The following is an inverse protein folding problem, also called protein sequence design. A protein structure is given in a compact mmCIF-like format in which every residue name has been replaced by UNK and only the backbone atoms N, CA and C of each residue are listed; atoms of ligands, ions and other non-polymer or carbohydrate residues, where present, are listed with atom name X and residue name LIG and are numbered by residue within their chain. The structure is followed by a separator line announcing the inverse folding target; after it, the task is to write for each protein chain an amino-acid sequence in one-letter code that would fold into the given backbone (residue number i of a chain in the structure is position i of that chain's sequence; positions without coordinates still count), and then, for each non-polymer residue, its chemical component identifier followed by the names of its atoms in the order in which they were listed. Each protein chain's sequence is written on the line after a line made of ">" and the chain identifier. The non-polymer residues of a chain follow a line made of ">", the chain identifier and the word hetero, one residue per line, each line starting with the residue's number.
data_IF_293032094345
#
_entry.id   IF_293032094345
#
_cell.length_a   1.000
_cell.length_b   1.000
_cell.length_c   1.000
_cell.angle_alpha   90.00
_cell.angle_beta   90.00
_cell.angle_gamma   90.00
#
_symmetry.space_group_name_H-M   'P 1'
#
loop_
_entity.id
_entity.type
_entity.pdbx_description
1 polymer ?
#
# COMPACT_ATOMS: atom_id res chain seq x y z
N UNK A 1 -4.04 3.08 1.67
CA UNK A 1 -4.27 3.95 0.55
C UNK A 1 -4.87 5.28 0.83
N UNK A 2 -4.17 6.62 1.12
CA UNK A 2 -4.49 7.72 1.47
C UNK A 2 -5.34 8.14 0.20
N UNK A 3 -5.78 9.05 0.01
CA UNK A 3 -6.77 9.74 -1.02
C UNK A 3 -7.60 10.76 -0.87
N UNK A 4 -7.40 12.22 -1.68
CA UNK A 4 -8.12 12.83 -2.05
C UNK A 4 -8.69 13.75 -3.07
N UNK A 5 -9.81 13.31 -3.46
CA UNK A 5 -10.80 13.18 -4.55
C UNK A 5 -10.16 12.08 -5.08
N UNK A 6 -9.43 12.78 -6.74
CA UNK A 6 -8.80 11.93 -7.46
C UNK A 6 -7.10 11.65 -7.64
N UNK A 7 -6.66 12.60 -6.61
CA UNK A 7 -5.31 12.14 -6.23
C UNK A 7 -5.49 10.90 -5.14
N UNK A 8 -4.38 10.29 -5.42
CA UNK A 8 -3.91 8.79 -4.50
C UNK A 8 -2.16 9.25 -3.85
N UNK A 9 -2.21 9.37 -3.23
CA UNK A 9 -0.52 9.73 -2.15
C UNK A 9 -0.10 8.27 -2.23
N UNK A 10 1.29 8.25 -2.98
CA UNK A 10 2.12 7.15 -3.23
C UNK A 10 3.53 7.42 -2.84
N UNK A 11 4.64 6.39 -2.93
CA UNK A 11 5.40 6.47 -2.46
C UNK A 11 6.70 5.53 -3.54
N UNK A 12 7.63 6.86 -3.80
CA UNK A 12 9.03 6.05 -4.97
C UNK A 12 10.29 5.51 -3.84
N UNK A 13 9.63 4.09 -3.46
CA UNK A 13 10.68 3.13 -2.68
C UNK A 13 12.32 3.57 -2.92
N UNK A 14 13.70 4.15 -2.53
CA UNK A 14 14.51 3.84 -2.89
C UNK A 14 15.09 2.71 -2.75
N UNK A 15 14.34 1.19 -2.50
CA UNK A 15 15.11 0.21 -2.09
C UNK A 15 15.01 -1.07 -3.55
N UNK A 16 15.95 -1.23 -3.67
CA UNK A 16 16.66 -2.04 -4.21
C UNK A 16 15.99 -3.67 -4.83
N UNK A 17 14.93 -3.99 -3.75
CA UNK A 17 13.90 -4.66 -3.67
C UNK A 17 12.82 -4.71 -4.19
N UNK A 18 12.17 -3.03 -4.67
CA UNK A 18 10.50 -2.30 -4.65
C UNK A 18 10.90 -1.63 -5.82
N UNK A 19 10.93 -1.71 -6.89
CA UNK A 19 11.32 -0.90 -7.99
C UNK A 19 9.27 -0.26 -8.10
N UNK A 20 9.47 0.98 -8.48
CA UNK A 20 8.61 1.70 -8.99
C UNK A 20 7.45 2.31 -7.59
N UNK A 21 6.29 2.97 -8.24
CA UNK A 21 5.31 3.57 -7.10
C UNK A 21 4.36 2.65 -6.16
N UNK A 22 4.65 2.59 -5.10
CA UNK A 22 3.39 1.79 -3.58
C UNK A 22 3.19 2.61 -2.74
N UNK A 23 1.97 2.28 -2.52
CA UNK A 23 1.05 2.56 -1.48
C UNK A 23 2.36 2.94 0.02
N UNK A 24 2.31 3.57 0.60
CA UNK A 24 3.00 3.93 1.89
C UNK A 24 2.54 3.03 3.00
N UNK A 25 3.37 2.80 3.85
CA UNK A 25 3.15 1.58 4.90
C UNK A 25 3.87 0.58 5.26
N UNK A 26 4.16 -0.07 6.54
CA UNK A 26 5.62 -0.47 7.11
C UNK A 26 4.57 -2.02 7.94
N UNK A 27 5.42 -2.37 8.94
CA UNK A 27 5.21 -3.32 9.74
C UNK A 27 4.47 -3.14 10.83
N UNK A 28 3.84 -4.01 11.40
CA UNK A 28 3.05 -4.07 12.40
C UNK A 28 4.17 -4.43 13.61
N UNK A 29 4.11 -3.27 14.56
CA UNK A 29 5.36 -3.77 15.64
C UNK A 29 4.92 -4.44 17.26
N UNK A 30 5.51 -5.23 17.51
CA UNK A 30 5.22 -5.89 18.44
C UNK A 30 3.85 -5.32 19.90
N UNK A 31 3.11 -5.71 19.90
CA UNK A 31 1.82 -5.42 20.59
C UNK A 31 1.23 -4.21 19.97
N UNK A 32 1.19 -4.01 19.14
CA UNK A 32 0.77 -2.69 18.60
C UNK A 32 -0.40 -2.95 17.79
N UNK A 33 -1.57 -2.50 17.47
CA UNK A 33 -3.10 -2.83 16.84
C UNK A 33 -2.78 -2.30 15.22
N UNK A 34 -3.32 -3.00 13.96
CA UNK A 34 -3.12 -3.05 13.00
C UNK A 34 -3.78 -1.58 12.64
N UNK A 35 -4.49 -0.57 13.05
CA UNK A 35 -5.18 0.34 12.95
C UNK A 35 -4.21 1.45 13.50
N UNK A 36 -3.31 1.66 14.65
CA UNK A 36 -2.51 2.28 15.15
C UNK A 36 -1.09 1.88 14.68
N UNK A 37 -0.64 0.73 13.49
CA UNK A 37 0.34 0.68 13.00
C UNK A 37 0.67 1.54 11.99
N UNK A 38 -0.73 1.61 10.75
CA UNK A 38 -1.05 2.41 9.45
C UNK A 38 -0.90 3.32 9.88
N UNK A 39 -1.36 4.54 11.20
CA UNK A 39 -1.47 5.64 11.67
C UNK A 39 0.28 6.14 11.75
N UNK A 40 0.86 5.18 12.55
CA UNK A 40 1.91 5.77 12.63
C UNK A 40 2.81 5.26 11.44
N UNK A 41 3.30 4.53 10.57
CA UNK A 41 3.96 4.48 9.25
C UNK A 41 3.34 5.44 8.38
N UNK A 42 2.47 5.96 8.31
CA UNK A 42 2.15 7.39 7.35
C UNK A 42 2.62 8.34 7.83
N UNK A 43 2.54 8.53 9.28
CA UNK A 43 3.21 9.80 9.79
C UNK A 43 4.39 9.37 9.50
N UNK A 44 5.02 8.37 9.72
CA UNK A 44 6.32 8.26 9.81
C UNK A 44 7.16 8.58 7.93
N UNK A 45 6.53 7.89 7.47
CA UNK A 45 6.79 7.91 5.81
C UNK A 45 6.60 9.21 5.17
N UNK A 46 5.38 9.77 5.28
CA UNK A 46 4.61 11.04 4.62
C UNK A 46 4.43 12.22 5.35
N UNK A 47 4.53 12.45 7.23
CA UNK A 47 4.49 13.44 7.51
C UNK A 47 2.96 13.55 8.41
N UNK A 48 2.05 13.10 7.48
CA UNK A 48 0.61 13.01 7.16
C UNK A 48 0.27 12.56 8.68
N UNK A 49 -0.88 12.94 9.25
CA UNK A 49 -1.34 12.33 10.44
C UNK A 49 -2.72 11.61 9.60
N UNK A 50 -3.66 10.69 9.85
CA UNK A 50 -4.52 10.38 9.09
C UNK A 50 -5.86 9.85 10.12
N UNK A 51 -7.33 10.23 9.82
CA UNK A 51 -7.65 9.64 11.00
C UNK A 51 -8.43 8.35 10.05
N UNK A 52 -9.51 8.09 11.14
CA UNK A 52 -10.32 6.83 10.83
C UNK A 52 -9.97 5.92 10.14
N UNK A 53 -8.85 5.52 10.05
CA UNK A 53 -8.51 4.23 8.07
C UNK A 53 -9.49 3.29 8.51
N UNK A 54 -10.32 2.77 7.15
CA UNK A 54 -10.72 1.87 7.02
C UNK A 54 -10.53 0.75 6.55
N UNK A 55 -10.17 -0.80 7.40
CA UNK A 55 -10.07 -2.09 6.33
C UNK A 55 -10.74 -2.08 5.15
N UNK A 56 -10.02 -2.30 4.25
CA UNK A 56 -10.69 -3.00 2.72
C UNK A 56 -10.79 -4.17 2.26
N UNK A 57 -9.63 -4.53 2.67
CA UNK A 57 -9.08 -6.18 2.47
C UNK A 57 -7.68 -6.68 3.30
N UNK A 58 -7.34 -7.65 2.63
CA UNK A 58 -6.14 -7.78 2.17
C UNK A 58 -5.25 -8.37 1.12
N UNK A 59 -4.03 -8.25 1.10
CA UNK A 59 -3.16 -8.84 -0.04
C UNK A 59 -2.48 -10.05 0.78
N UNK A 60 -2.28 -11.18 0.38
CA UNK A 60 -1.53 -12.05 0.81
C UNK A 60 -0.41 -13.17 -0.36
N UNK A 61 0.58 -13.43 0.03
CA UNK A 61 1.58 -14.38 -0.77
C UNK A 61 2.15 -15.55 0.15
N UNK A 62 3.13 -16.18 -0.44
CA UNK A 62 4.08 -16.79 0.20
C UNK A 62 5.45 -16.50 0.09
N UNK A 63 6.39 -16.57 1.42
CA UNK A 63 7.79 -16.03 0.93
C UNK A 63 8.66 -17.15 0.59
N UNK A 64 9.72 -17.39 0.23
CA UNK A 64 10.70 -18.01 -0.43
C UNK A 64 10.56 -19.03 0.82
N UNK A 65 10.60 -18.92 2.37
CA UNK A 65 10.71 -19.63 2.95
C UNK A 65 9.59 -20.38 3.14
N UNK A 66 8.57 -20.28 2.68
CA UNK A 66 6.78 -20.92 2.76
C UNK A 66 6.83 -20.51 4.07
N UNK A 67 6.49 -19.01 4.29
CA UNK A 67 5.91 -18.68 5.49
C UNK A 67 4.74 -17.31 4.61
N UNK A 68 3.30 -17.44 5.18
CA UNK A 68 2.53 -16.62 4.75
C UNK A 68 2.98 -15.07 5.15
N UNK A 69 2.67 -14.36 4.21
CA UNK A 69 2.95 -12.86 4.22
C UNK A 69 1.50 -12.50 3.77
N UNK A 70 0.82 -11.51 5.06
CA UNK A 70 -0.37 -10.45 5.06
C UNK A 70 -0.31 -9.13 4.89
N UNK A 71 -0.78 -8.48 4.20
CA UNK A 71 -0.60 -6.75 4.38
C UNK A 71 -2.47 -6.47 4.09
N UNK A 72 -2.65 -5.92 5.80
CA UNK A 72 -3.81 -5.58 5.69
C UNK A 72 -3.88 -4.14 4.68
N UNK A 73 -5.27 -4.04 3.83
CA UNK A 73 -5.41 -2.40 3.20
C UNK A 73 -6.27 -1.70 3.69
N UNK A 74 -5.38 -0.47 4.10
CA UNK A 74 -6.49 0.71 4.49
C UNK A 74 -6.92 1.60 3.92
N UNK A 75 -8.09 1.87 3.93
CA UNK A 75 -7.75 3.29 3.01
C UNK A 75 -8.82 4.67 3.89
N UNK A 76 -8.53 6.04 3.73
CA UNK A 76 -8.39 7.06 4.33
C UNK A 76 -8.56 8.20 3.15
N UNK A 77 -9.58 9.00 3.88
CA UNK A 77 -9.56 10.66 2.48
C UNK A 77 -9.49 11.46 3.75
N UNK A 78 -9.39 11.27 5.37
CA UNK A 78 -9.21 12.46 6.63
C UNK A 78 -7.61 12.23 6.86
N UNK A 79 -7.27 13.44 6.83
CA UNK A 79 -5.83 13.70 7.24
C UNK A 79 -5.35 14.84 7.46
N UNK A 80 -4.32 15.10 8.29
CA UNK A 80 -3.55 16.45 8.10
C UNK A 80 -2.03 16.74 8.75
N UNK A 81 -1.74 17.75 7.94
CA UNK A 81 -0.31 17.87 8.27
C UNK A 81 -0.18 18.33 7.28
N UNK A 82 1.56 18.46 6.68
CA UNK A 82 2.14 18.34 5.45
C UNK A 82 3.10 17.45 4.80
N UNK A 83 3.42 17.15 3.25
CA UNK A 83 3.59 16.28 3.28
C UNK A 83 4.89 16.26 3.43
N UNK A 84 5.66 15.46 3.53
CA UNK A 84 7.25 15.19 4.08
C UNK A 84 7.76 14.02 3.48
N UNK A 85 8.73 14.05 2.88
CA UNK A 85 9.48 12.68 2.30
C UNK A 85 10.61 12.11 3.33
N UNK A 86 10.30 10.84 3.59
CA UNK A 86 11.58 9.89 4.46
C UNK A 86 12.63 9.28 3.76
N UNK A 87 13.61 9.24 4.59
CA UNK A 87 14.53 8.13 3.66
C UNK A 87 13.89 7.14 3.63
N UNK A 88 12.92 6.74 3.44
CA UNK A 88 12.38 5.40 2.20
C UNK A 88 12.15 6.09 1.03
N UNK A 89 11.77 6.98 0.80
CA UNK A 89 11.16 7.21 -0.23
C UNK A 89 10.78 8.77 -0.53
N UNK A 90 10.57 9.19 -1.84
CA UNK A 90 9.67 10.59 -1.94
C UNK A 90 8.33 10.16 -1.78
N UNK A 91 7.50 10.84 -1.56
CA UNK A 91 5.76 10.78 -1.03
C UNK A 91 5.64 11.75 -2.03
N UNK A 92 4.80 11.88 -3.17
CA UNK A 92 3.90 13.17 -3.84
C UNK A 92 2.17 12.45 -4.30
N UNK A 93 1.54 13.46 -4.01
CA UNK A 93 0.53 13.06 -5.24
C UNK A 93 0.09 12.67 -5.90
N UNK A 94 -0.04 12.15 -7.03
CA UNK A 94 -0.83 11.48 -8.06
C UNK A 94 -2.28 11.07 -8.63
N UNK A 95 -2.71 12.11 -10.13
CA UNK A 95 -4.31 11.59 -10.31
C UNK A 95 -4.27 10.59 -10.83
N UNK A 96 -5.57 9.68 -10.19
CA UNK A 96 -5.34 8.32 -10.46
C UNK A 96 -6.20 7.66 -12.17
N UNK A 97 -6.12 9.00 -13.31
CA UNK A 97 -6.02 9.07 -14.37
C UNK A 97 -4.34 8.55 -15.04
N UNK A 98 -3.44 8.87 -14.22
CA UNK A 98 -2.33 9.03 -14.16
C UNK A 98 -1.17 8.19 -14.24
N UNK A 99 -1.80 7.18 -13.44
CA UNK A 99 -1.28 5.92 -13.01
C UNK A 99 -0.37 5.00 -13.96
N UNK A 100 -1.28 5.17 -15.09
CA UNK A 100 -0.23 4.62 -16.48
C UNK A 100 1.03 4.76 -17.00
N UNK A 101 1.39 6.60 -16.24
CA UNK A 101 2.26 7.28 -16.69
C UNK A 101 3.62 6.78 -16.11
N UNK A 102 3.15 6.26 -14.95
CA UNK A 102 4.28 5.66 -13.95
C UNK A 102 4.80 4.01 -14.11
N UNK A 103 6.08 3.95 -13.00
CA UNK A 103 6.38 2.74 -13.00
C UNK A 103 5.72 2.37 -11.62
N UNK A 104 5.04 1.32 -11.56
CA UNK A 104 4.61 0.91 -10.75
C UNK A 104 5.18 -0.69 -9.80
N UNK A 105 5.03 -0.18 -8.34
CA UNK A 105 5.61 -1.95 -7.83
C UNK A 105 4.82 -2.92 -8.31
N UNK A 106 5.36 -4.10 -8.20
CA UNK A 106 4.57 -5.26 -8.13
C UNK A 106 3.33 -5.84 -7.55
N UNK A 107 2.24 -6.10 -7.84
CA UNK A 107 0.94 -5.77 -7.36
C UNK A 107 -0.07 -4.40 -7.18
N UNK A 108 0.54 -3.35 -7.61
CA UNK A 108 -0.17 -2.07 -6.87
C UNK A 108 -1.34 -1.89 -7.51
N UNK A 109 -1.40 -2.48 -8.99
CA UNK A 109 -2.79 -2.36 -9.83
C UNK A 109 -4.01 -3.54 -8.82
N UNK A 110 -3.64 -4.59 -8.52
CA UNK A 110 -4.71 -5.17 -8.14
C UNK A 110 -5.44 -5.03 -6.36
N UNK A 111 -3.57 -4.53 -5.93
CA UNK A 111 -3.92 -3.69 -4.75
C UNK A 111 -4.92 -2.45 -4.54
N UNK A 112 -4.87 -1.85 -5.54
CA UNK A 112 -5.86 -0.15 -6.10
C UNK A 112 -7.16 -0.95 -6.61
N UNK A 113 -7.40 -2.30 -7.10
CA UNK A 113 -8.62 -2.78 -7.08
C UNK A 113 -9.15 -2.61 -5.90
N UNK A 114 -8.74 -3.53 -4.90
CA UNK A 114 -9.40 -3.79 -3.55
C UNK A 114 -9.90 -2.71 -2.91
N UNK A 115 -8.72 -1.56 -3.10
CA UNK A 115 -8.65 -0.37 -2.33
C UNK A 115 -10.16 0.44 -3.25
N UNK A 116 -10.77 0.28 -4.50
CA UNK A 116 -11.44 1.23 -5.06
C UNK A 116 -13.09 -0.21 -5.50
N UNK A 117 -13.00 -1.06 -5.58
CA UNK A 117 -14.28 -1.71 -5.70
C UNK A 117 -14.73 -2.37 -4.67
N UNK A 118 -15.68 -3.46 -4.67
CA UNK A 118 -16.21 -4.86 -3.52
C UNK A 118 -15.36 -5.91 -3.05
N UNK A 119 -14.18 -5.88 -4.00
CA UNK A 119 -12.98 -7.03 -3.98
C UNK A 119 -12.49 -7.12 -2.35
N UNK A 120 -12.14 -7.90 -1.56
CA UNK A 120 -11.55 -8.15 -0.33
C UNK A 120 -10.19 -8.83 -0.32
N UNK A 121 -10.33 -8.78 -1.46
CA UNK A 121 -8.56 -9.94 -1.26
C UNK A 121 -7.88 -9.87 -2.61
N UNK A 122 -6.29 -10.14 -2.26
CA UNK A 122 -5.24 -10.25 -3.52
C UNK A 122 -4.95 -11.49 -2.76
N UNK A 123 -4.51 -12.72 -3.89
CA UNK A 123 -3.59 -13.89 -3.85
C UNK A 123 -2.79 -13.95 -4.65
N UNK A 124 -1.18 -13.81 -4.47
CA UNK A 124 -0.10 -14.04 -5.13
C UNK A 124 0.52 -15.34 -4.61
N UNK A 125 0.79 -16.24 -5.76
CA UNK A 125 1.02 -17.55 -5.75
C UNK A 125 1.87 -18.02 -6.80
N UNK A 126 2.57 -18.90 -7.20
CA UNK A 126 3.48 -19.42 -8.02
C UNK A 126 2.34 -20.98 -8.26
N UNK A 127 2.22 -21.10 -9.96
CA UNK A 127 1.59 -21.94 -10.30
C UNK A 127 2.48 -22.06 -11.49
N UNK A 128 3.07 -23.41 -11.96
CA UNK A 128 4.31 -23.65 -13.27
C UNK A 128 5.28 -22.86 -13.39
N UNK A 129 5.50 -22.59 -11.84
CA UNK A 129 6.83 -21.56 -11.88
C UNK A 129 6.16 -19.57 -12.60
N UNK A 130 4.98 -19.52 -12.45
CA UNK A 130 4.78 -18.02 -13.32
C UNK A 130 4.04 -17.88 -12.19
N UNK A 131 4.55 -16.36 -11.87
CA UNK A 131 3.14 -15.44 -11.00
C UNK A 131 1.80 -15.51 -11.09
N UNK A 132 0.98 -16.12 -10.41
CA UNK A 132 -0.42 -16.04 -11.04
C UNK A 132 -0.91 -14.85 -9.42
N UNK A 133 -1.65 -13.78 -9.86
CA UNK A 133 -2.46 -13.10 -9.09
C UNK A 133 -4.09 -12.96 -9.08
N UNK A 134 -4.63 -13.92 -8.23
CA UNK A 134 -6.28 -13.68 -8.09
C UNK A 134 -6.40 -12.51 -7.11
N UNK A 135 -8.06 -11.94 -7.49
CA UNK A 135 -8.80 -11.39 -6.73
C UNK A 135 -9.91 -11.99 -6.22
N UNK A 136 -10.55 -11.33 -5.16
CA UNK A 136 -11.75 -12.04 -4.76
C UNK A 136 -12.41 -10.88 -4.23
#
# INVERSE_FOLDING_TARGET
>A
MVYDGDRILVQNKVNDDWTGLCFPGGHVEHRESFVKSVIREIKEETGLTIYEPRLCGVKQFYTEKDERYIVFLYKTNRFEGELVSSDEGEVFWIDRKDLDRYSLAVSFKEMYQVFTSDLTEQFTYLEDGEVVKDLY
#
